data_IF_194172049526
#
_entry.id   IF_194172049526
#
_cell.length_a   1.000
_cell.length_b   1.000
_cell.length_c   1.000
_cell.angle_alpha   90.00
_cell.angle_beta   90.00
_cell.angle_gamma   90.00
#
_symmetry.space_group_name_H-M   'P 1'
#
loop_
_entity.id
_entity.type
_entity.pdbx_description
1 polymer ?
#
# COMPACT_ATOMS: atom_id res chain seq x y z
N UNK A 1 24.10 2.43 53.41
CA UNK A 1 24.40 3.78 52.48
C UNK A 1 24.07 2.84 51.12
N UNK A 2 22.99 3.89 50.50
CA UNK A 2 22.41 3.13 49.22
C UNK A 2 23.65 3.01 48.45
N UNK A 3 24.59 2.71 47.38
CA UNK A 3 25.60 2.64 46.38
C UNK A 3 24.59 3.33 45.66
N UNK A 4 24.85 4.65 45.52
CA UNK A 4 24.34 5.77 43.91
C UNK A 4 24.53 5.18 43.11
N UNK A 5 23.78 4.76 42.40
CA UNK A 5 23.94 4.02 40.40
C UNK A 5 25.00 5.27 40.13
N UNK A 6 26.15 4.90 39.60
CA UNK A 6 26.86 5.86 38.57
C UNK A 6 26.05 5.99 37.84
N UNK A 7 25.63 7.66 37.29
CA UNK A 7 25.04 7.40 35.97
C UNK A 7 25.85 6.97 34.86
N UNK A 8 25.38 6.41 34.28
CA UNK A 8 26.10 5.57 32.37
C UNK A 8 26.43 7.00 31.80
N UNK A 9 27.54 7.54 32.04
CA UNK A 9 28.24 8.12 31.44
C UNK A 9 28.18 7.84 29.92
N UNK A 10 28.30 7.96 29.14
CA UNK A 10 28.18 7.38 27.58
C UNK A 10 29.65 8.42 27.00
N UNK A 11 30.77 7.65 26.95
CA UNK A 11 32.21 8.71 26.57
C UNK A 11 32.53 9.24 25.12
N UNK A 12 32.30 10.20 24.84
CA UNK A 12 32.59 10.52 23.78
C UNK A 12 33.84 9.94 22.49
N UNK A 13 33.95 9.13 22.66
CA UNK A 13 34.57 7.92 21.85
C UNK A 13 33.37 7.66 20.52
N UNK A 14 33.59 8.66 19.39
CA UNK A 14 32.83 8.50 18.42
C UNK A 14 33.64 6.82 17.78
N UNK A 15 32.50 5.95 18.00
CA UNK A 15 32.99 4.46 17.78
C UNK A 15 33.15 4.43 15.82
N UNK A 16 33.52 5.57 15.13
CA UNK A 16 33.87 5.89 14.04
C UNK A 16 34.93 7.00 14.09
N UNK A 17 35.87 7.13 13.97
CA UNK A 17 36.64 8.34 13.78
C UNK A 17 35.94 9.19 12.24
N UNK A 18 36.00 7.78 10.99
CA UNK A 18 36.08 8.40 9.87
C UNK A 18 34.74 9.26 9.36
N UNK A 19 33.57 8.38 10.45
CA UNK A 19 32.12 8.96 10.61
C UNK A 19 32.30 10.87 10.89
N UNK A 20 33.28 11.04 11.97
CA UNK A 20 33.29 12.58 12.27
C UNK A 20 33.97 13.40 11.66
N UNK A 21 35.22 12.81 10.37
CA UNK A 21 35.11 13.65 9.03
C UNK A 21 34.54 13.39 8.27
N UNK A 22 34.01 12.88 7.98
CA UNK A 22 32.81 12.59 7.30
C UNK A 22 31.28 13.80 7.16
N UNK A 23 31.04 13.66 8.35
CA UNK A 23 29.98 14.79 9.30
C UNK A 23 30.83 16.30 8.89
N UNK A 24 32.37 16.33 9.33
CA UNK A 24 32.89 17.93 9.22
C UNK A 24 32.61 18.36 7.64
N UNK A 25 33.20 17.38 6.54
CA UNK A 25 33.86 17.75 5.32
C UNK A 25 32.74 17.63 4.54
N UNK A 26 31.76 16.47 4.80
CA UNK A 26 31.03 15.88 3.55
C UNK A 26 30.13 17.44 2.82
N UNK A 27 29.93 17.69 1.73
CA UNK A 27 28.69 18.33 0.90
C UNK A 27 28.17 17.14 -0.20
N UNK A 28 27.15 17.96 -0.69
CA UNK A 28 26.44 16.92 -1.84
C UNK A 28 27.38 16.54 -2.82
N UNK A 29 28.28 17.43 -3.69
CA UNK A 29 28.83 17.21 -4.72
C UNK A 29 30.44 16.22 -4.11
N UNK A 30 30.33 16.24 -2.80
CA UNK A 30 31.29 14.71 -2.16
C UNK A 30 30.83 13.89 -2.12
N UNK A 31 29.89 13.92 -1.60
CA UNK A 31 28.77 12.86 -0.84
C UNK A 31 29.37 10.89 -1.17
N UNK A 32 29.26 11.38 -2.77
CA UNK A 32 29.25 9.98 -3.58
C UNK A 32 30.60 9.64 -3.34
N UNK A 33 31.84 10.18 -3.45
CA UNK A 33 32.92 9.77 -3.10
C UNK A 33 33.37 9.17 -1.79
N UNK A 34 32.72 10.21 -0.73
CA UNK A 34 33.27 9.54 0.90
C UNK A 34 32.23 8.19 1.05
N UNK A 35 31.07 8.22 0.29
CA UNK A 35 29.97 7.39 0.67
C UNK A 35 30.56 6.08 0.12
N UNK A 36 31.49 5.88 -0.96
CA UNK A 36 31.64 5.09 -1.29
C UNK A 36 32.41 3.88 -0.47
N UNK A 37 33.18 3.93 0.29
CA UNK A 37 33.97 3.29 1.37
C UNK A 37 33.24 2.56 2.39
N UNK A 38 32.49 3.44 3.00
CA UNK A 38 31.33 3.15 3.81
C UNK A 38 30.09 1.92 3.52
N UNK A 39 29.84 2.18 2.58
CA UNK A 39 28.70 1.45 1.48
C UNK A 39 29.52 -0.22 1.30
N UNK A 40 31.15 -0.11 1.45
CA UNK A 40 32.20 -1.51 1.22
C UNK A 40 31.42 -2.15 2.37
N UNK A 41 31.25 -1.11 3.77
CA UNK A 41 31.10 -2.13 4.62
C UNK A 41 29.88 -3.26 5.26
N UNK A 42 28.82 -3.02 4.42
CA UNK A 42 28.03 -4.12 4.06
C UNK A 42 26.57 -3.67 5.65
N UNK A 43 27.18 -2.57 6.43
CA UNK A 43 26.77 -1.90 7.47
C UNK A 43 25.33 -1.69 7.30
N UNK A 44 24.19 -2.00 8.19
CA UNK A 44 22.88 -1.72 7.95
C UNK A 44 23.09 -0.30 8.51
N UNK A 45 23.35 -0.08 9.83
CA UNK A 45 23.17 1.41 10.73
C UNK A 45 24.63 2.35 9.61
N UNK A 46 25.41 1.96 9.07
CA UNK A 46 25.85 2.79 8.06
C UNK A 46 24.88 3.15 6.96
N UNK A 47 24.09 2.57 6.37
CA UNK A 47 23.53 3.12 5.44
C UNK A 47 22.40 3.55 5.85
N UNK A 48 21.91 3.63 6.99
CA UNK A 48 20.67 4.10 7.19
C UNK A 48 21.09 5.45 7.48
N UNK A 49 22.54 5.74 8.19
CA UNK A 49 23.29 7.28 8.55
C UNK A 49 23.24 8.33 7.32
N UNK A 50 24.06 7.30 6.65
CA UNK A 50 23.93 7.89 4.89
C UNK A 50 22.55 8.23 4.32
N UNK A 51 21.77 7.67 4.24
CA UNK A 51 20.30 8.04 3.75
C UNK A 51 20.31 9.57 4.84
N UNK A 52 19.84 9.27 6.21
CA UNK A 52 19.40 10.24 6.76
C UNK A 52 20.39 11.87 6.59
N UNK A 53 21.52 11.43 6.40
CA UNK A 53 22.78 12.63 5.68
C UNK A 53 22.84 13.28 4.71
N UNK A 54 22.12 12.14 3.40
CA UNK A 54 21.96 12.83 2.23
C UNK A 54 20.71 13.27 2.16
N UNK A 55 19.92 13.33 2.86
CA UNK A 55 18.41 13.97 3.03
C UNK A 55 19.06 15.34 3.80
N UNK A 56 19.55 15.65 4.62
CA UNK A 56 20.03 17.11 5.29
C UNK A 56 21.00 17.58 4.20
N UNK A 57 21.66 17.61 3.73
CA UNK A 57 22.55 17.68 2.41
C UNK A 57 21.39 18.75 1.25
N UNK A 58 20.62 17.44 1.33
CA UNK A 58 19.46 17.77 -0.06
C UNK A 58 18.60 19.04 0.35
N UNK A 59 17.83 18.90 1.89
CA UNK A 59 17.27 19.83 2.48
C UNK A 59 15.63 20.11 1.26
N UNK A 60 15.19 21.22 1.74
CA UNK A 60 14.14 21.79 0.73
C UNK A 60 14.75 22.57 -0.62
N UNK A 61 15.90 21.75 -1.36
CA UNK A 61 16.96 22.29 -2.76
C UNK A 61 16.57 21.44 -3.88
N UNK A 62 15.32 21.92 -4.86
CA UNK A 62 14.93 21.46 -5.73
C UNK A 62 16.13 20.92 -7.12
N UNK A 63 17.27 21.89 -6.70
CA UNK A 63 18.71 21.61 -7.83
C UNK A 63 19.23 20.58 -6.64
N UNK A 64 19.91 20.51 -5.81
CA UNK A 64 19.97 19.47 -5.50
C UNK A 64 19.74 17.79 -5.14
N UNK A 65 18.07 17.82 -5.39
CA UNK A 65 17.21 16.74 -5.79
C UNK A 65 17.40 16.45 -6.76
N UNK A 66 17.20 17.43 -8.08
CA UNK A 66 17.39 16.77 -9.18
C UNK A 66 18.48 16.64 -9.79
N UNK A 67 19.58 16.62 -8.90
CA UNK A 67 20.76 15.99 -8.68
C UNK A 67 21.26 14.88 -8.96
N UNK A 68 20.51 14.42 -7.36
CA UNK A 68 20.87 13.38 -6.62
C UNK A 68 19.89 12.19 -7.94
N UNK A 69 18.56 12.61 -8.52
CA UNK A 69 17.81 11.72 -9.55
C UNK A 69 18.78 11.30 -10.68
N UNK A 70 19.71 12.17 -10.78
CA UNK A 70 20.40 12.10 -12.34
C UNK A 70 21.87 10.95 -11.66
N UNK A 71 22.28 10.79 -10.48
CA UNK A 71 22.81 9.90 -10.18
C UNK A 71 22.15 8.76 -9.88
N UNK A 72 21.21 8.56 -9.26
CA UNK A 72 20.29 7.60 -9.33
C UNK A 72 19.92 6.61 -10.53
N UNK A 73 20.18 7.24 -11.79
CA UNK A 73 20.14 7.20 -12.87
C UNK A 73 21.07 6.05 -13.50
N UNK A 74 22.06 6.00 -12.74
CA UNK A 74 23.47 5.17 -12.85
C UNK A 74 23.98 4.30 -12.18
N UNK A 75 23.48 4.53 -10.79
CA UNK A 75 23.97 4.34 -9.60
C UNK A 75 23.32 3.07 -9.55
N UNK A 76 24.13 1.98 -8.70
CA UNK A 76 23.84 0.78 -8.64
C UNK A 76 23.86 -0.41 -7.35
N UNK A 77 23.29 -1.02 -6.93
CA UNK A 77 23.41 -1.98 -5.88
C UNK A 77 23.04 -1.01 -4.59
N UNK A 78 23.64 -1.02 -2.93
CA UNK A 78 23.75 -0.35 -2.18
C UNK A 78 23.33 1.39 -2.55
N UNK A 79 24.07 1.44 -3.36
CA UNK A 79 24.21 3.45 -3.81
C UNK A 79 22.58 4.06 -3.96
N UNK A 80 22.37 3.39 -5.00
CA UNK A 80 21.15 3.28 -5.68
C UNK A 80 20.39 3.44 -4.39
N UNK A 81 20.08 2.41 -3.72
CA UNK A 81 18.69 2.14 -2.49
C UNK A 81 19.21 3.68 -1.48
N UNK A 82 20.10 3.77 -1.19
CA UNK A 82 20.60 5.23 -0.48
C UNK A 82 20.27 6.50 -1.18
N UNK A 83 20.37 6.71 -2.47
CA UNK A 83 20.28 7.83 -3.12
C UNK A 83 18.67 7.84 -3.03
N UNK A 84 17.98 6.99 -3.02
CA UNK A 84 16.52 7.15 -3.78
C UNK A 84 15.89 7.17 -1.86
N UNK A 85 16.54 6.84 -0.77
CA UNK A 85 15.98 7.14 0.29
C UNK A 85 16.34 8.18 1.22
N UNK A 86 17.39 8.66 0.68
CA UNK A 86 17.83 10.05 1.11
C UNK A 86 16.89 11.42 0.62
N UNK A 87 17.02 10.93 -0.68
CA UNK A 87 15.50 11.42 -1.66
C UNK A 87 14.42 11.78 -1.04
N UNK A 88 13.53 10.61 -0.85
CA UNK A 88 12.87 10.56 0.00
C UNK A 88 12.47 11.22 1.43
N UNK A 89 13.55 11.42 1.98
CA UNK A 89 13.93 11.70 3.42
C UNK A 89 14.12 13.29 3.65
N UNK A 90 13.75 13.70 2.23
CA UNK A 90 14.25 15.35 2.00
C UNK A 90 13.25 15.97 1.59
N UNK A 91 13.06 17.14 2.16
CA UNK A 91 11.61 18.09 1.81
C UNK A 91 11.34 18.46 0.81
N UNK A 92 12.80 18.48 -0.28
CA UNK A 92 12.79 18.95 -1.94
C UNK A 92 11.96 17.56 -2.54
N UNK A 93 11.76 16.22 -2.24
CA UNK A 93 11.32 15.76 -2.60
C UNK A 93 9.44 15.94 -2.99
N UNK A 94 8.92 16.78 -2.11
CA UNK A 94 7.68 17.36 -2.19
C UNK A 94 7.79 18.34 -3.05
N UNK A 95 8.59 19.23 -4.17
CA UNK A 95 8.66 20.03 -4.73
C UNK A 95 8.13 19.62 -5.99
N UNK A 96 7.38 19.89 -6.70
CA UNK A 96 6.59 19.52 -8.37
C UNK A 96 7.98 19.15 -9.10
N UNK A 97 8.88 20.20 -9.54
CA UNK A 97 10.26 19.78 -10.80
C UNK A 97 10.60 18.84 -10.24
N UNK A 98 10.92 17.77 -8.42
CA UNK A 98 11.41 16.82 -8.74
C UNK A 98 10.52 15.39 -8.63
N UNK A 99 9.46 15.40 -8.08
CA UNK A 99 8.04 14.40 -8.70
C UNK A 99 8.48 14.34 -9.95
N UNK A 100 8.05 15.71 -10.87
CA UNK A 100 8.06 15.24 -12.42
C UNK A 100 9.29 14.65 -12.89
N UNK A 101 10.50 14.64 -12.43
CA UNK A 101 11.72 14.40 -12.64
C UNK A 101 11.91 12.42 -12.39
N UNK A 102 11.44 12.34 -11.30
CA UNK A 102 11.07 11.16 -10.41
C UNK A 102 10.11 10.44 -11.59
N UNK A 103 9.26 11.18 -11.58
CA UNK A 103 7.79 10.01 -12.89
C UNK A 103 8.57 10.16 -14.22
N UNK A 104 9.26 10.75 -14.76
CA UNK A 104 10.11 10.39 -15.82
C UNK A 104 11.23 9.49 -15.88
N UNK A 105 12.24 9.87 -14.96
CA UNK A 105 12.58 8.80 -14.97
C UNK A 105 11.96 7.26 -14.48
N UNK A 106 11.23 7.17 -13.90
CA UNK A 106 10.46 6.18 -13.83
C UNK A 106 9.63 5.52 -15.15
N UNK A 107 9.45 6.42 -15.82
CA UNK A 107 8.59 5.85 -17.47
C UNK A 107 9.71 5.59 -18.48
N UNK A 108 11.09 5.94 -17.97
CA UNK A 108 12.38 5.52 -19.43
C UNK A 108 12.69 4.43 -19.34
N UNK A 109 12.44 3.82 -20.75
CA UNK A 109 12.38 2.94 -21.34
C UNK A 109 13.87 2.63 -21.25
N UNK A 110 14.38 3.39 -21.19
CA UNK A 110 16.23 3.12 -21.74
C UNK A 110 17.00 2.56 -20.06
N UNK A 111 16.41 3.10 -18.45
CA UNK A 111 16.43 2.50 -17.36
C UNK A 111 15.76 1.29 -17.18
N UNK A 112 16.62 0.32 -16.39
CA UNK A 112 16.42 -1.10 -15.80
C UNK A 112 15.08 -1.52 -15.60
N UNK A 113 14.22 -2.37 -15.10
CA UNK A 113 12.88 -2.34 -14.70
C UNK A 113 13.22 -1.88 -13.10
N UNK A 114 13.85 -2.41 -12.43
CA UNK A 114 14.44 -1.96 -11.13
C UNK A 114 14.88 -0.52 -11.02
N UNK A 115 15.37 -0.40 -11.90
CA UNK A 115 15.69 1.79 -11.47
C UNK A 115 14.39 2.23 -11.73
N UNK A 116 13.22 1.70 -12.26
CA UNK A 116 12.06 2.60 -12.70
C UNK A 116 11.62 2.23 -11.55
N UNK A 117 11.08 1.20 -11.03
CA UNK A 117 10.45 1.00 -9.82
C UNK A 117 11.10 1.75 -8.69
N UNK A 118 12.24 1.60 -8.90
CA UNK A 118 13.09 2.71 -7.84
C UNK A 118 12.30 3.57 -7.37
N UNK A 119 12.67 4.49 -8.94
CA UNK A 119 12.14 6.06 -9.12
C UNK A 119 10.55 6.41 -8.67
N UNK A 120 10.00 5.48 -9.08
CA UNK A 120 8.33 5.39 -9.19
C UNK A 120 8.38 5.52 -7.28
N UNK A 121 8.84 4.41 -6.57
CA UNK A 121 9.02 4.32 -5.52
C UNK A 121 9.35 5.77 -4.56
N UNK A 122 9.93 6.10 -5.24
CA UNK A 122 10.42 7.70 -3.93
C UNK A 122 9.38 8.78 -4.37
N UNK A 123 8.26 8.82 -4.89
CA UNK A 123 7.09 9.01 -5.18
C UNK A 123 5.88 9.19 -3.76
N UNK A 124 6.13 7.37 -3.59
CA UNK A 124 5.59 6.92 -1.96
C UNK A 124 4.94 8.14 -0.92
N UNK A 125 5.81 9.30 -0.52
CA UNK A 125 6.11 10.33 0.72
C UNK A 125 5.09 11.16 -0.18
N UNK A 126 4.67 11.43 -1.44
CA UNK A 126 3.98 12.58 -2.12
C UNK A 126 2.77 13.22 -1.31
N UNK A 127 2.94 14.13 -0.53
CA UNK A 127 1.65 14.89 -0.09
C UNK A 127 0.55 14.89 -0.91
N UNK A 128 0.52 15.02 -2.40
CA UNK A 128 -0.17 14.99 -3.52
C UNK A 128 0.45 14.85 -4.84
N UNK A 129 -0.63 14.17 -5.86
CA UNK A 129 0.22 13.92 -6.70
C UNK A 129 -1.21 14.56 -7.87
N UNK A 130 -0.26 15.45 -8.93
CA UNK A 130 -0.98 15.96 -10.23
C UNK A 130 -2.15 15.00 -10.79
N UNK A 131 -3.44 15.57 -11.62
CA UNK A 131 -3.92 14.36 -12.19
C UNK A 131 -2.91 13.86 -13.65
N UNK A 132 -1.98 14.62 -14.12
CA UNK A 132 -1.38 14.02 -15.25
C UNK A 132 -0.12 12.76 -14.84
N UNK A 133 0.07 13.18 -13.40
CA UNK A 133 1.19 12.33 -12.88
C UNK A 133 0.14 10.97 -12.72
N UNK A 134 -0.79 11.61 -12.27
CA UNK A 134 -1.62 9.94 -12.01
C UNK A 134 -2.31 9.13 -12.99
N UNK A 135 -2.34 9.76 -14.23
CA UNK A 135 -2.59 9.41 -15.40
C UNK A 135 -1.59 8.37 -15.80
N UNK A 136 -0.53 9.34 -15.95
CA UNK A 136 0.27 8.67 -16.44
C UNK A 136 0.86 7.23 -15.77
N UNK A 137 0.98 7.29 -14.40
CA UNK A 137 0.90 6.02 -13.59
C UNK A 137 -0.01 5.06 -13.67
N UNK A 138 -1.04 5.63 -14.51
CA UNK A 138 -2.26 4.47 -14.47
C UNK A 138 -2.27 3.69 -15.74
N UNK A 139 -1.70 4.30 -16.87
CA UNK A 139 -1.62 4.04 -18.15
C UNK A 139 -0.58 3.20 -18.08
N UNK A 140 0.71 3.22 -17.12
CA UNK A 140 1.69 3.03 -17.44
C UNK A 140 1.68 0.97 -16.65
N UNK A 141 0.70 1.43 -15.40
CA UNK A 141 0.69 0.42 -14.62
C UNK A 141 -0.31 -0.63 -15.22
N UNK A 142 -0.78 -0.37 -16.74
CA UNK A 142 -1.87 -0.98 -17.48
C UNK A 142 -1.00 -1.51 -18.43
N UNK A 143 0.52 -1.67 -18.77
CA UNK A 143 1.17 -1.67 -19.76
C UNK A 143 1.88 -3.32 -19.25
N UNK A 144 1.63 -3.91 -20.65
CA UNK A 144 2.40 -5.26 -20.18
C UNK A 144 3.84 -5.28 -19.66
N UNK A 145 4.51 -4.46 -20.73
CA UNK A 145 5.91 -4.20 -20.31
C UNK A 145 6.34 -3.58 -18.92
N UNK A 146 5.54 -3.20 -17.90
CA UNK A 146 5.51 -2.60 -16.66
C UNK A 146 6.19 -3.28 -15.99
N UNK A 147 5.32 -4.58 -15.65
CA UNK A 147 6.15 -5.90 -14.51
C UNK A 147 6.36 -4.96 -13.02
N UNK A 148 7.66 -4.95 -12.66
CA UNK A 148 7.28 -4.50 -11.14
C UNK A 148 7.83 -2.94 -11.45
N UNK A 149 8.13 -2.14 -12.24
CA UNK A 149 7.93 -0.76 -12.36
C UNK A 149 6.43 -0.06 -12.27
N UNK A 150 5.30 -1.05 -13.25
CA UNK A 150 3.87 -1.08 -13.05
C UNK A 150 3.23 -1.18 -11.49
N UNK A 151 3.74 -2.30 -11.38
CA UNK A 151 3.37 -2.44 -9.62
C UNK A 151 3.96 -1.28 -8.68
N UNK A 152 5.29 -1.03 -8.58
CA UNK A 152 5.76 0.29 -8.10
C UNK A 152 4.63 1.80 -8.27
N UNK A 153 4.33 2.21 -9.15
CA UNK A 153 2.73 2.91 -10.05
C UNK A 153 1.78 2.62 -9.02
N UNK A 154 1.31 1.75 -9.40
CA UNK A 154 -0.02 1.20 -8.11
C UNK A 154 0.01 1.48 -6.76
N UNK A 155 1.43 1.02 -6.46
CA UNK A 155 1.68 1.36 -5.25
C UNK A 155 1.88 3.01 -4.44
N UNK A 156 2.29 3.68 -5.33
CA UNK A 156 2.87 4.65 -5.10
C UNK A 156 1.38 5.62 -5.24
N UNK A 157 0.21 5.01 -6.17
CA UNK A 157 -0.91 5.76 -6.17
C UNK A 157 -1.87 5.44 -5.18
N UNK A 158 -2.04 4.36 -4.26
CA UNK A 158 -2.41 3.84 -2.99
C UNK A 158 -1.92 4.37 -1.94
N UNK A 159 -0.67 4.52 -2.05
CA UNK A 159 -0.04 4.95 -0.91
C UNK A 159 -0.08 6.69 -0.86
N UNK A 160 -0.07 7.45 -1.93
CA UNK A 160 -0.20 8.92 -2.29
C UNK A 160 -1.93 9.16 -1.54
N UNK A 161 -2.91 8.46 -2.28
CA UNK A 161 -4.14 8.25 -1.52
C UNK A 161 -4.71 8.54 -0.34
N UNK A 162 -3.96 7.61 0.36
CA UNK A 162 -3.51 7.43 1.90
C UNK A 162 -3.41 8.48 2.38
N UNK A 163 -2.32 9.18 2.25
CA UNK A 163 -1.80 10.43 2.99
C UNK A 163 -2.95 11.53 2.36
N UNK A 164 -3.37 11.50 1.36
CA UNK A 164 -4.19 12.70 0.45
C UNK A 164 -5.11 13.03 1.41
N UNK A 165 -6.05 11.72 1.38
CA UNK A 165 -7.52 11.90 2.14
C UNK A 165 -7.09 12.01 3.66
N UNK A 166 -6.39 11.33 4.48
CA UNK A 166 -6.18 11.43 5.77
C UNK A 166 -5.50 13.18 5.97
N UNK A 167 -5.34 13.87 5.22
CA UNK A 167 -5.07 15.57 5.08
C UNK A 167 -5.95 16.52 4.32
N UNK A 168 -6.74 15.93 2.93
CA UNK A 168 -7.76 16.83 2.34
C UNK A 168 -9.22 16.06 2.38
N UNK A 169 -9.71 14.62 2.85
CA UNK A 169 -11.03 14.40 2.93
C UNK A 169 -11.34 13.46 1.71
N UNK A 170 -10.50 13.90 0.01
CA UNK A 170 -10.52 13.45 -0.82
C UNK A 170 -10.05 12.49 -1.58
N UNK A 171 -10.45 10.94 -1.64
CA UNK A 171 -9.40 10.16 -2.28
C UNK A 171 -10.24 9.82 -3.88
N UNK A 172 -11.16 10.31 -4.14
CA UNK A 172 -11.84 10.04 -5.23
C UNK A 172 -11.22 9.93 -6.60
N UNK A 173 -10.43 11.22 -6.75
CA UNK A 173 -9.25 10.93 -7.71
C UNK A 173 -8.47 9.28 -8.07
N UNK A 174 -7.54 9.26 -7.06
CA UNK A 174 -7.23 8.15 -6.94
C UNK A 174 -7.54 7.05 -7.11
N UNK A 175 -8.98 6.53 -6.65
CA UNK A 175 -9.84 5.62 -6.75
C UNK A 175 -9.87 5.18 -8.10
N UNK A 176 -10.70 6.28 -8.93
CA UNK A 176 -11.24 5.59 -10.06
C UNK A 176 -10.50 5.25 -11.30
N UNK A 177 -8.15 5.83 -10.66
CA UNK A 177 -7.40 5.04 -11.38
C UNK A 177 -6.94 4.13 -10.82
N UNK A 178 -6.81 3.72 -9.34
CA UNK A 178 -6.78 2.47 -8.63
C UNK A 178 -7.67 1.25 -9.14
N UNK A 179 -8.78 1.42 -9.66
CA UNK A 179 -10.28 0.76 -10.19
C UNK A 179 -9.68 0.70 -11.61
N UNK A 180 -9.45 1.19 -12.36
CA UNK A 180 -9.13 1.36 -13.72
C UNK A 180 -8.11 0.22 -13.75
N UNK A 181 -7.01 0.10 -12.80
CA UNK A 181 -5.73 -0.98 -12.56
C UNK A 181 -6.62 -1.88 -12.47
N UNK A 182 -7.31 -1.80 -11.39
CA UNK A 182 -7.67 -3.16 -10.82
C UNK A 182 -8.31 -3.93 -11.97
N UNK A 183 -9.20 -3.42 -13.01
CA UNK A 183 -10.22 -3.98 -14.21
C UNK A 183 -8.98 -4.48 -15.09
N UNK A 184 -8.30 -3.57 -15.73
CA UNK A 184 -7.77 -3.41 -16.76
C UNK A 184 -5.69 -4.02 -17.09
N UNK A 185 -5.73 -4.25 -15.46
CA UNK A 185 -4.10 -4.54 -16.03
C UNK A 185 -4.09 -5.94 -16.31
N UNK A 186 -3.16 -6.07 -17.17
CA UNK A 186 -2.93 -7.27 -17.87
C UNK A 186 -2.47 -8.48 -16.36
N UNK A 187 -1.71 -7.94 -16.09
CA UNK A 187 -1.09 -8.56 -14.62
C UNK A 187 -1.64 -8.58 -13.50
N UNK A 188 -1.68 -9.90 -13.29
CA UNK A 188 -2.79 -10.44 -12.06
C UNK A 188 -2.40 -9.63 -10.46
N UNK A 189 -0.90 -9.58 -10.04
CA UNK A 189 -0.64 -8.97 -8.97
C UNK A 189 -0.74 -7.68 -8.90
N UNK A 190 -0.68 -6.64 -10.09
CA UNK A 190 -1.05 -5.21 -10.21
C UNK A 190 -2.32 -5.00 -9.95
N UNK A 191 -3.35 -5.86 -10.80
CA UNK A 191 -4.71 -5.85 -10.57
C UNK A 191 -5.51 -5.98 -8.83
N UNK A 192 -4.30 -7.23 -8.43
CA UNK A 192 -4.90 -7.33 -6.79
C UNK A 192 -4.59 -6.35 -6.14
N UNK A 193 -3.21 -5.49 -6.48
CA UNK A 193 -2.52 -4.54 -5.73
C UNK A 193 -3.48 -3.26 -5.38
N UNK A 194 -4.04 -2.97 -7.12
CA UNK A 194 -5.15 -2.16 -6.91
C UNK A 194 -6.10 -2.19 -6.60
N UNK A 195 -7.10 -3.86 -6.30
CA UNK A 195 -7.66 -3.71 -5.69
C UNK A 195 -8.00 -3.76 -4.24
N UNK A 196 -6.85 -3.82 -3.60
CA UNK A 196 -6.34 -3.68 -1.74
C UNK A 196 -6.30 -2.66 -1.87
N UNK A 197 -5.59 -1.63 -2.28
CA UNK A 197 -5.31 -0.17 -2.10
C UNK A 197 -6.16 0.57 -1.38
N UNK A 198 -7.84 0.58 -1.60
CA UNK A 198 -8.53 1.79 -1.35
C UNK A 198 -9.00 0.55 0.25
N UNK A 199 -8.68 -0.31 0.72
CA UNK A 199 -8.97 -0.74 1.71
C UNK A 199 -8.29 -0.04 3.17
N UNK A 200 -7.06 0.54 2.80
CA UNK A 200 -6.78 1.14 3.59
C UNK A 200 -6.74 2.83 4.36
N UNK A 201 -7.84 3.08 3.46
CA UNK A 201 -8.23 4.64 3.87
C UNK A 201 -10.21 4.27 3.87
N UNK A 202 -10.60 3.50 3.78
CA UNK A 202 -12.11 2.81 3.82
C UNK A 202 -13.14 4.50 2.89
N UNK A 203 -12.26 4.22 1.46
CA UNK A 203 -13.45 5.40 1.65
C UNK A 203 -14.93 5.57 0.64
N UNK A 204 -15.45 6.37 1.19
CA UNK A 204 -16.55 6.21 0.17
C UNK A 204 -17.03 5.86 -1.19
N UNK A 205 -17.61 4.61 -1.59
CA UNK A 205 -17.94 4.21 -2.63
C UNK A 205 -19.06 5.16 -3.65
N UNK A 206 -18.90 5.70 -4.28
CA UNK A 206 -20.02 6.39 -5.21
C UNK A 206 -20.64 5.05 -6.40
N UNK A 207 -21.43 5.38 -7.05
CA UNK A 207 -22.28 4.41 -7.37
C UNK A 207 -21.70 3.88 -8.73
N UNK A 208 -20.75 4.34 -9.29
CA UNK A 208 -19.48 3.69 -10.42
C UNK A 208 -19.01 3.03 -9.75
N UNK A 209 -17.96 3.65 -9.03
CA UNK A 209 -17.16 2.74 -7.96
C UNK A 209 -17.80 1.25 -7.41
N UNK A 210 -19.03 2.02 -7.03
CA UNK A 210 -19.85 0.39 -6.65
C UNK A 210 -19.78 -0.63 -7.92
N UNK A 211 -20.51 0.32 -8.98
CA UNK A 211 -20.72 -1.09 -9.98
C UNK A 211 -19.31 -1.73 -10.79
N UNK A 212 -18.50 -1.28 -10.64
CA UNK A 212 -16.97 -1.27 -10.87
C UNK A 212 -16.29 -2.39 -10.06
N UNK A 213 -16.93 -2.35 -8.58
CA UNK A 213 -16.36 -3.76 -7.67
C UNK A 213 -17.06 -4.56 -8.46
N UNK A 214 -18.02 -4.50 -8.48
CA UNK A 214 -19.31 -5.51 -8.69
C UNK A 214 -19.24 -6.30 -10.23
N UNK A 215 -18.55 -5.79 -10.77
CA UNK A 215 -17.97 -6.63 -11.90
C UNK A 215 -16.68 -7.02 -11.21
N UNK A 216 -15.83 -6.63 -10.67
CA UNK A 216 -14.39 -7.72 -9.99
C UNK A 216 -14.84 -9.27 -9.78
N UNK A 217 -16.07 -8.71 -8.64
CA UNK A 217 -16.27 -9.49 -7.76
C UNK A 217 -17.19 -10.79 -8.60
N UNK A 218 -17.80 -10.30 -10.06
CA UNK A 218 -18.08 -11.72 -10.80
C UNK A 218 -17.44 -12.05 -12.04
N UNK A 219 -16.41 -11.76 -12.07
CA UNK A 219 -15.43 -11.92 -13.77
C UNK A 219 -13.96 -11.79 -13.21
N UNK A 220 -13.50 -11.80 -11.84
CA UNK A 220 -12.21 -11.68 -11.61
C UNK A 220 -11.93 -12.81 -11.44
N UNK A 221 -10.63 -13.62 -12.33
CA UNK A 221 -10.04 -15.10 -12.50
C UNK A 221 -9.45 -15.78 -10.93
N UNK A 222 -8.73 -15.03 -10.22
CA UNK A 222 -8.69 -15.22 -9.41
C UNK A 222 -9.86 -14.79 -7.77
N UNK A 223 -9.26 -16.19 -6.98
CA UNK A 223 -10.06 -15.81 -5.46
C UNK A 223 -9.96 -14.66 -4.70
N UNK A 224 -8.76 -14.21 -4.83
CA UNK A 224 -7.94 -13.17 -4.02
C UNK A 224 -8.53 -11.80 -4.38
N UNK A 225 -8.87 -11.57 -5.76
CA UNK A 225 -9.35 -10.28 -6.14
C UNK A 225 -10.95 -10.17 -6.33
N UNK A 226 -11.69 -11.63 -6.01
CA UNK A 226 -13.22 -11.38 -5.50
C UNK A 226 -13.06 -11.22 -4.45
N UNK A 227 -12.87 -11.80 -3.15
CA UNK A 227 -12.27 -11.70 -1.88
C UNK A 227 -11.92 -9.89 -1.95
N UNK A 228 -10.92 -9.43 -2.44
CA UNK A 228 -11.18 -8.25 -2.35
C UNK A 228 -11.85 -7.26 -2.83
N UNK A 229 -12.32 -7.76 -3.51
CA UNK A 229 -13.81 -6.99 -3.95
C UNK A 229 -15.02 -6.81 -3.29
N UNK A 230 -15.15 -8.06 -2.45
CA UNK A 230 -16.36 -8.11 -1.95
C UNK A 230 -16.07 -7.41 -0.12
N UNK A 231 -14.60 -7.15 0.20
CA UNK A 231 -14.19 -6.45 1.37
C UNK A 231 -14.86 -4.63 0.96
N UNK A 232 -13.94 -4.51 -0.04
CA UNK A 232 -14.39 -3.12 -0.70
C UNK A 232 -15.82 -2.64 -0.72
N UNK A 233 -16.51 -3.51 -1.35
CA UNK A 233 -17.95 -3.18 -1.70
C UNK A 233 -18.81 -3.28 -0.36
N UNK A 234 -17.95 -3.74 0.81
CA UNK A 234 -19.06 -3.92 2.21
C UNK A 234 -18.88 -2.27 2.75
N UNK A 235 -17.88 -1.67 1.95
CA UNK A 235 -18.03 -0.71 2.54
C UNK A 235 -18.75 0.92 1.96
N UNK A 236 -19.49 0.02 1.61
CA UNK A 236 -20.41 1.06 0.26
C UNK A 236 -22.21 1.45 1.19
N UNK A 237 -22.20 2.52 1.25
CA UNK A 237 -23.58 3.26 1.97
C UNK A 237 -24.93 2.48 1.60
N UNK A 238 -24.75 2.34 0.50
CA UNK A 238 -25.90 1.39 -0.41
C UNK A 238 -26.02 -0.11 0.27
N UNK A 239 -26.48 -0.62 1.60
CA UNK A 239 -26.30 -2.08 2.17
C UNK A 239 -27.35 -2.45 1.67
N UNK A 240 -28.01 -2.02 1.35
CA UNK A 240 -29.66 -3.75 0.75
C UNK A 240 -28.98 -3.67 -0.75
N UNK A 241 -28.70 -2.33 -1.76
CA UNK A 241 -27.87 -2.97 -2.88
C UNK A 241 -26.89 -4.23 -3.08
N UNK A 242 -25.93 -3.88 -2.27
CA UNK A 242 -24.87 -4.53 -1.77
C UNK A 242 -25.10 -6.05 -0.89
N UNK A 243 -26.21 -6.43 -0.23
CA UNK A 243 -26.40 -7.84 0.36
C UNK A 243 -27.11 -8.27 -0.43
N UNK A 244 -28.08 -7.88 -1.60
CA UNK A 244 -28.32 -8.55 -2.94
C UNK A 244 -27.12 -9.01 -3.69
N UNK A 245 -26.25 -7.76 -3.85
CA UNK A 245 -25.34 -8.46 -4.66
C UNK A 245 -24.20 -9.30 -4.14
N UNK A 246 -24.43 -9.49 -2.77
CA UNK A 246 -23.51 -10.74 -2.67
C UNK A 246 -24.55 -11.78 -2.06
N UNK A 247 -25.51 -12.02 -2.55
CA UNK A 247 -26.52 -12.86 -2.22
C UNK A 247 -26.52 -13.87 -3.34
N UNK A 248 -26.72 -12.89 -5.07
CA UNK A 248 -26.69 -13.29 -6.34
C UNK A 248 -25.56 -13.86 -6.31
N UNK A 249 -24.13 -13.17 -5.73
CA UNK A 249 -22.87 -13.43 -6.15
C UNK A 249 -22.77 -14.73 -5.71
N UNK A 250 -22.63 -15.35 -4.24
CA UNK A 250 -22.76 -15.96 -3.61
C UNK A 250 -23.76 -17.83 -3.99
N UNK A 251 -24.72 -17.33 -4.79
CA UNK A 251 -25.28 -18.25 -5.44
C UNK A 251 -24.53 -19.18 -6.68
N UNK A 252 -24.06 -17.89 -7.39
CA UNK A 252 -23.01 -18.49 -8.61
C UNK A 252 -21.66 -19.16 -8.24
N UNK A 253 -21.15 -18.54 -7.13
CA UNK A 253 -20.01 -18.65 -6.78
C UNK A 253 -19.81 -20.52 -6.39
N UNK A 254 -18.39 -20.77 -6.98
CA UNK A 254 -17.87 -21.79 -6.48
C UNK A 254 -17.19 -22.15 -5.54
N UNK A 255 -16.06 -20.73 -5.39
CA UNK A 255 -14.87 -21.15 -4.52
C UNK A 255 -15.39 -21.30 -3.33
N UNK A 256 -15.28 -21.72 -2.12
CA UNK A 256 -15.51 -21.93 -0.48
C UNK A 256 -14.86 -20.85 -0.46
N UNK A 257 -13.64 -19.77 -0.74
CA UNK A 257 -13.02 -19.02 -0.26
C UNK A 257 -13.93 -17.81 -0.44
N UNK A 258 -14.39 -17.31 -1.54
CA UNK A 258 -15.29 -16.32 -1.84
C UNK A 258 -16.31 -16.05 -1.55
N UNK A 259 -16.67 -17.76 -1.00
CA UNK A 259 -18.18 -17.97 -0.42
C UNK A 259 -17.89 -17.57 1.01
N UNK A 260 -17.04 -17.84 1.68
CA UNK A 260 -16.30 -17.22 2.81
C UNK A 260 -16.22 -15.52 2.91
N UNK A 261 -15.62 -15.16 1.96
CA UNK A 261 -15.76 -13.50 1.69
C UNK A 261 -17.11 -12.97 1.86
N UNK A 262 -17.80 -13.27 0.72
CA UNK A 262 -19.19 -13.12 0.43
C UNK A 262 -20.13 -12.98 2.39
N UNK A 263 -20.53 -14.47 2.60
CA UNK A 263 -20.56 -14.17 3.94
C UNK A 263 -20.53 -13.36 4.93
N UNK A 264 -19.18 -13.29 5.28
CA UNK A 264 -18.62 -12.50 6.61
C UNK A 264 -18.60 -10.84 6.21
N UNK A 265 -18.53 -10.69 5.13
CA UNK A 265 -18.42 -9.19 4.55
C UNK A 265 -19.82 -8.93 4.55
N UNK A 266 -20.95 -9.45 4.41
CA UNK A 266 -22.22 -9.17 4.62
C UNK A 266 -22.54 -8.86 6.10
N UNK A 267 -22.13 -9.44 7.05
CA UNK A 267 -22.09 -9.35 8.34
C UNK A 267 -21.78 -7.82 8.69
N UNK A 268 -20.14 -7.40 7.85
CA UNK A 268 -20.07 -5.89 8.07
C UNK A 268 -20.56 -5.21 7.37
N UNK A 269 -21.49 -5.39 6.51
CA UNK A 269 -22.43 -4.72 5.66
C UNK A 269 -23.36 -3.64 6.47
N UNK A 270 -23.99 -4.89 7.33
CA UNK A 270 -25.52 -4.49 7.63
C UNK A 270 -25.58 -5.16 9.38
N UNK A 271 -23.95 -5.06 9.39
CA UNK A 271 -24.05 -6.09 11.06
C UNK A 271 -25.20 -7.12 11.53
N UNK A 272 -26.04 -7.13 12.63
CA UNK A 272 -27.41 -8.08 12.89
C UNK A 272 -28.54 -7.53 11.39
N UNK A 273 -28.63 -6.90 11.01
CA UNK A 273 -29.57 -6.96 9.81
C UNK A 273 -29.36 -7.33 8.87
N UNK A 274 -28.12 -8.34 8.56
CA UNK A 274 -27.21 -8.93 7.79
C UNK A 274 -27.60 -10.29 7.73
N UNK A 275 -28.23 -10.78 8.77
CA UNK A 275 -28.72 -12.21 9.25
C UNK A 275 -29.56 -13.16 8.55
N UNK A 276 -30.61 -12.30 7.76
CA UNK A 276 -31.32 -12.98 7.47
C UNK A 276 -30.90 -13.55 6.34
N UNK A 277 -30.16 -12.75 5.14
CA UNK A 277 -28.80 -12.89 4.18
C UNK A 277 -27.90 -13.76 4.22
N UNK A 278 -27.60 -14.53 5.69
CA UNK A 278 -26.53 -15.02 6.25
C UNK A 278 -27.45 -16.30 6.43
N UNK A 279 -28.56 -16.01 6.32
CA UNK A 279 -29.04 -17.76 6.78
C UNK A 279 -29.61 -18.33 5.43
N UNK A 280 -29.60 -17.62 4.37
CA UNK A 280 -30.33 -17.74 3.12
C UNK A 280 -28.77 -18.23 2.62
N UNK A 281 -27.77 -18.05 2.58
CA UNK A 281 -26.27 -18.27 1.99
C UNK A 281 -26.09 -19.78 2.85
N UNK A 282 -26.53 -19.73 4.01
CA UNK A 282 -25.95 -21.16 5.25
C UNK A 282 -27.24 -22.01 4.37
N UNK A 283 -28.05 -21.65 3.67
CA UNK A 283 -29.33 -22.36 3.35
C UNK A 283 -28.69 -23.22 1.70
N UNK A 284 -27.86 -22.05 1.20
CA UNK A 284 -27.22 -22.65 -0.25
C UNK A 284 -26.05 -23.57 -0.05
N UNK A 285 -25.91 -23.33 1.38
CA UNK A 285 -24.17 -24.07 1.33
C UNK A 285 -24.28 -24.62 2.75
N UNK A 286 -24.89 -25.48 2.74
CA UNK A 286 -24.73 -26.22 4.31
C UNK A 286 -23.30 -25.98 5.48
N UNK A 287 -22.07 -25.84 4.63
CA UNK A 287 -21.03 -25.60 5.97
C UNK A 287 -21.32 -24.35 6.01
N UNK A 288 -21.72 -23.06 5.92
CA UNK A 288 -22.54 -22.20 6.88
C UNK A 288 -22.89 -22.36 8.13
N UNK A 289 -23.24 -22.98 8.30
CA UNK A 289 -24.57 -23.15 9.11
C UNK A 289 -24.13 -23.01 10.70
N UNK A 290 -22.74 -23.52 10.86
CA UNK A 290 -22.33 -23.68 12.42
C UNK A 290 -21.94 -21.85 12.41
N UNK A 291 -21.68 -21.04 11.48
CA UNK A 291 -21.24 -19.99 11.06
C UNK A 291 -21.79 -18.94 11.28
N UNK A 292 -22.99 -19.43 10.70
CA UNK A 292 -24.60 -18.68 11.13
C UNK A 292 -25.11 -18.34 12.67
N UNK A 293 -25.01 -19.50 12.95
CA UNK A 293 -25.45 -19.82 14.36
C UNK A 293 -24.23 -19.06 15.76
N UNK A 294 -23.07 -19.10 15.22
CA UNK A 294 -21.88 -18.32 16.07
C UNK A 294 -22.80 -16.91 15.37
N UNK A 295 -22.41 -16.08 14.15
CA UNK A 295 -22.99 -15.08 14.18
C UNK A 295 -24.31 -14.46 14.88
N UNK A 296 -25.07 -15.39 14.83
CA UNK A 296 -26.62 -14.81 15.03
C UNK A 296 -26.14 -14.78 17.21
N UNK A 297 -25.15 -15.90 17.48
CA UNK A 297 -25.15 -15.90 18.84
C UNK A 297 -24.07 -14.64 19.11
N UNK A 298 -23.91 -13.92 18.81
CA UNK A 298 -22.42 -13.06 19.10
C UNK A 298 -23.60 -11.60 18.63
N UNK A 299 -24.01 -11.69 17.95
CA UNK A 299 -25.29 -10.57 17.52
C UNK A 299 -26.35 -10.29 18.91
N UNK A 300 -26.53 -11.93 19.53
CA UNK A 300 -27.58 -11.73 20.46
C UNK A 300 -27.17 -11.37 21.81
N UNK A 301 -25.64 -10.93 21.98
CA UNK A 301 -24.83 -10.97 23.47
C UNK A 301 -24.48 -9.07 23.34
N UNK A 302 -25.08 -8.04 22.24
CA UNK A 302 -25.54 -7.29 22.01
C UNK A 302 -24.02 -6.70 21.30
N UNK A 303 -23.51 -7.52 20.77
CA UNK A 303 -22.17 -6.96 19.46
C UNK A 303 -22.47 -6.04 18.28
N UNK A 304 -22.61 -4.88 18.00
CA UNK A 304 -23.02 -4.11 17.54
C UNK A 304 -22.03 -4.03 15.86
N UNK A 305 -20.82 -4.25 16.51
CA UNK A 305 -19.42 -3.78 15.78
C UNK A 305 -19.19 -5.16 14.82
N UNK A 306 -19.15 -4.91 13.87
CA UNK A 306 -18.20 -6.15 12.99
C UNK A 306 -16.75 -6.31 13.10
N UNK A 307 -16.02 -5.57 13.72
CA UNK A 307 -14.86 -6.07 14.57
C UNK A 307 -14.68 -6.29 15.62
N UNK A 308 -15.41 -6.26 16.12
CA UNK A 308 -16.25 -7.01 17.69
C UNK A 308 -16.31 -8.40 17.42
N UNK A 309 -17.32 -8.09 16.40
CA UNK A 309 -17.78 -9.81 16.02
C UNK A 309 -16.70 -10.56 15.73
N UNK A 310 -16.44 -9.47 14.42
CA UNK A 310 -15.01 -10.73 14.27
C UNK A 310 -14.03 -11.19 15.13
N UNK A 311 -13.68 -10.15 15.90
CA UNK A 311 -12.60 -11.12 17.10
C UNK A 311 -13.17 -11.65 17.73
N UNK A 312 -14.54 -12.13 18.46
CA UNK A 312 -14.65 -12.95 19.12
C UNK A 312 -15.31 -14.10 17.99
N UNK A 313 -15.08 -14.27 17.42
CA UNK A 313 -15.03 -15.70 16.05
C UNK A 313 -14.30 -16.58 16.48
N UNK A 314 -14.86 -18.20 16.82
CA UNK A 314 -13.75 -19.27 17.32
C UNK A 314 -12.14 -19.59 16.39
N UNK A 315 -12.86 -19.20 15.18
CA UNK A 315 -12.00 -18.89 14.19
C UNK A 315 -12.54 -18.01 12.91
N UNK A 316 -11.37 -17.32 12.50
CA UNK A 316 -11.71 -16.23 11.69
C UNK A 316 -11.61 -17.30 10.10
N UNK A 317 -10.59 -17.95 10.64
CA UNK A 317 -10.02 -18.83 9.22
C UNK A 317 -10.90 -20.23 8.83
N UNK A 318 -12.35 -20.40 8.94
CA UNK A 318 -12.49 -21.83 9.10
C UNK A 318 -12.45 -23.16 7.53
N UNK A 319 -12.21 -22.21 7.06
CA UNK A 319 -11.91 -22.83 5.73
C UNK A 319 -10.23 -22.60 5.18
N UNK A 320 -9.66 -22.43 5.79
CA UNK A 320 -8.22 -22.44 5.02
C UNK A 320 -7.71 -21.23 4.31
N UNK A 321 -9.08 -20.33 4.14
CA UNK A 321 -8.87 -19.22 2.95
C UNK A 321 -8.30 -17.84 3.01
N UNK A 322 -7.77 -17.82 4.42
CA UNK A 322 -7.30 -15.91 4.92
C UNK A 322 -5.45 -16.75 4.75
N UNK A 323 -4.66 -15.66 3.94
CA UNK A 323 -3.42 -16.33 3.54
C UNK A 323 -2.92 -16.12 5.21
N UNK A 324 -2.15 -16.63 5.51
CA UNK A 324 -1.09 -17.14 6.69
C UNK A 324 0.26 -16.23 6.08
N UNK A 325 0.08 -14.75 6.58
CA UNK A 325 1.46 -14.09 6.81
C UNK A 325 2.20 -14.44 7.80
N UNK A 326 2.86 -15.44 7.25
CA UNK A 326 4.58 -15.79 8.57
C UNK A 326 5.45 -14.84 8.30
#
# INVERSE_FOLDING_TARGET
EEAEAAERRFSDQTCFPELARFNDGVTLETFRDWAGPLLASRDALVRDYLKAKLAELIGDDAKKAGQVVDWARDAQGAEFQVLLSGLRGSDAVQKPQVAARLLEAGMDKGLSIERRAGMLSALDTQKHLTPDAMDRMADFARDPASTEAGWAATRTLGRVMARESENLGDASPYLDRLITIATDAPDEQIRHLAQTAPLHNSPVLDAKATARFERILRSEGNEDGRDAAAQVLAMSSDKEHVLKTFTDAFQAEQSVCVRWALFRFSARVAGRDALPVMANMATVDPRFQPLYGIFETLYAQGNVDFIRVWNELPDQNPFGCMDRHN
#
